data_IF_438342268494
#
_entry.id   IF_438342268494
#
_cell.length_a   1.000
_cell.length_b   1.000
_cell.length_c   1.000
_cell.angle_alpha   90.00
_cell.angle_beta   90.00
_cell.angle_gamma   90.00
#
_symmetry.space_group_name_H-M   'P 1'
#
loop_
_entity.id
_entity.type
_entity.pdbx_description
1 polymer ?
#
# COMPACT_ATOMS: atom_id res chain seq x y z
N UNK A 1 6.18 13.25 5.14
CA UNK A 1 4.76 13.37 5.04
C UNK A 1 4.30 12.37 4.36
N UNK A 2 3.56 11.31 4.61
CA UNK A 2 2.55 10.76 3.56
C UNK A 2 1.44 11.10 3.37
N UNK A 3 0.91 11.75 2.20
CA UNK A 3 -0.25 12.80 1.94
C UNK A 3 -1.12 10.82 1.35
N UNK A 4 -2.85 11.11 1.30
CA UNK A 4 -3.72 10.68 0.61
C UNK A 4 -3.68 11.10 -0.54
N UNK A 5 -3.61 10.17 -1.59
CA UNK A 5 -3.97 10.35 -2.56
C UNK A 5 -5.24 10.87 -3.67
N UNK A 6 -5.60 11.75 -3.65
CA UNK A 6 -6.64 13.25 -3.77
C UNK A 6 -6.93 13.30 -5.36
N UNK A 7 -7.67 12.01 -5.33
CA UNK A 7 -8.55 12.07 -7.07
C UNK A 7 -9.73 13.19 -6.81
N UNK A 8 -9.73 13.80 -8.25
CA UNK A 8 -10.33 14.72 -8.84
C UNK A 8 -11.76 14.48 -8.98
N UNK A 9 -12.42 13.40 -8.84
CA UNK A 9 -13.34 12.39 -8.05
C UNK A 9 -13.48 11.35 -7.67
N UNK A 10 -14.44 11.15 -6.97
CA UNK A 10 -14.96 9.97 -6.46
C UNK A 10 -14.73 8.65 -7.52
N UNK A 11 -14.08 7.88 -7.55
CA UNK A 11 -14.08 6.71 -8.43
C UNK A 11 -14.80 5.58 -7.29
N UNK A 12 -15.22 4.91 -8.20
CA UNK A 12 -15.87 3.04 -7.11
C UNK A 12 -14.36 2.34 -6.49
N UNK A 13 -14.05 2.69 -7.01
CA UNK A 13 -12.14 2.39 -6.02
C UNK A 13 -11.93 3.39 -4.59
N UNK A 14 -12.44 4.48 -4.80
CA UNK A 14 -11.81 5.51 -3.22
C UNK A 14 -12.23 3.97 -1.88
N UNK A 15 -12.72 3.04 -1.82
CA UNK A 15 -12.94 2.23 -0.71
C UNK A 15 -11.46 1.70 -0.39
N UNK A 16 -10.67 2.08 -1.42
CA UNK A 16 -9.24 1.63 -1.15
C UNK A 16 -8.29 2.46 -0.22
N UNK A 17 -8.60 3.89 -0.16
CA UNK A 17 -7.93 5.09 0.51
C UNK A 17 -6.02 4.75 -0.17
N UNK A 18 -5.91 5.45 -1.33
CA UNK A 18 -4.54 4.98 -1.25
C UNK A 18 -3.77 6.24 -1.10
N UNK A 19 -2.56 5.92 -1.00
CA UNK A 19 -1.21 6.73 -0.63
C UNK A 19 -0.80 7.55 -2.26
N UNK A 20 -0.31 8.73 -1.68
CA UNK A 20 -0.17 9.31 -3.02
C UNK A 20 1.86 9.01 -3.39
N UNK A 21 1.82 8.24 -4.50
CA UNK A 21 3.33 8.50 -4.77
C UNK A 21 3.93 9.38 -5.62
N UNK A 22 5.00 10.23 -4.96
CA UNK A 22 5.54 11.06 -6.09
C UNK A 22 6.61 10.66 -7.41
N UNK A 23 6.34 11.38 -8.21
CA UNK A 23 6.74 10.97 -9.53
C UNK A 23 8.67 11.20 -9.41
N UNK A 24 9.25 10.14 -9.57
CA UNK A 24 10.56 10.59 -8.98
C UNK A 24 11.52 9.49 -10.24
N UNK A 25 12.33 10.64 -10.85
CA UNK A 25 13.23 10.36 -12.26
C UNK A 25 14.71 9.50 -11.63
N UNK A 26 15.14 9.46 -10.23
CA UNK A 26 16.38 8.49 -10.21
C UNK A 26 15.75 7.22 -9.24
N UNK A 27 16.62 5.95 -9.17
CA UNK A 27 16.43 4.93 -8.91
C UNK A 27 16.63 4.89 -7.18
N UNK A 28 17.56 6.53 -7.01
CA UNK A 28 17.98 6.25 -5.41
C UNK A 28 16.53 7.14 -4.93
N UNK A 29 15.77 8.08 -5.63
CA UNK A 29 14.65 8.84 -5.30
C UNK A 29 13.48 7.74 -5.48
N UNK A 30 13.53 6.40 -6.24
CA UNK A 30 12.45 5.54 -6.18
C UNK A 30 12.53 4.42 -4.43
N UNK A 31 13.31 4.62 -3.53
CA UNK A 31 14.00 4.17 -2.30
C UNK A 31 13.75 4.70 -1.33
N UNK A 32 13.47 6.00 -1.35
CA UNK A 32 13.29 7.26 -0.30
C UNK A 32 12.04 7.06 0.04
N UNK A 33 11.71 7.08 1.39
CA UNK A 33 10.36 6.54 2.22
C UNK A 33 9.39 7.29 1.63
N UNK A 34 9.01 8.70 1.39
CA UNK A 34 8.31 8.91 0.25
C UNK A 34 7.63 8.47 -0.65
N UNK A 35 8.67 7.14 -1.28
CA UNK A 35 7.75 6.56 -2.38
C UNK A 35 7.71 5.28 -2.27
N UNK A 36 9.00 4.76 -1.48
CA UNK A 36 8.60 3.19 -1.08
C UNK A 36 7.29 2.34 -0.38
N UNK A 37 7.01 3.68 0.68
CA UNK A 37 6.42 3.14 2.02
C UNK A 37 5.03 2.87 1.59
N UNK A 38 4.23 4.13 0.68
CA UNK A 38 3.22 4.38 -0.17
C UNK A 38 2.79 3.38 -1.19
N UNK A 39 3.94 3.33 -1.76
CA UNK A 39 3.65 1.61 -3.01
C UNK A 39 3.81 0.81 -2.55
N UNK A 40 4.68 0.62 -1.25
CA UNK A 40 4.31 -1.07 -0.80
C UNK A 40 2.70 -1.30 -0.17
N UNK A 41 2.41 -0.01 0.25
CA UNK A 41 1.21 0.28 1.23
C UNK A 41 -0.06 -0.04 0.08
N UNK A 42 0.16 0.43 -1.07
CA UNK A 42 -0.65 0.74 -2.09
C UNK A 42 -0.99 -0.91 -2.60
N UNK A 43 -0.02 -1.55 -2.79
CA UNK A 43 -0.18 -3.05 -3.69
C UNK A 43 -0.45 -4.23 -2.42
N UNK A 44 -0.88 -3.75 -1.07
CA UNK A 44 -1.50 -4.68 -0.44
C UNK A 44 -3.32 -4.96 -0.68
N UNK A 45 -3.79 -6.06 -0.38
CA UNK A 45 -5.39 -6.05 -0.64
C UNK A 45 -6.13 -5.47 0.54
N UNK A 46 -7.10 -4.88 0.15
CA UNK A 46 -7.78 -4.15 0.99
C UNK A 46 -8.36 -5.04 2.42
N UNK A 47 -8.51 -6.02 2.14
CA UNK A 47 -8.31 -7.23 3.42
C UNK A 47 -7.58 -7.00 4.42
N UNK A 48 -6.28 -6.89 4.19
CA UNK A 48 -5.06 -6.66 5.01
C UNK A 48 -5.12 -5.36 5.54
N UNK A 49 -5.34 -4.12 4.97
CA UNK A 49 -4.96 -2.54 5.26
C UNK A 49 -6.38 -2.70 6.16
N UNK A 50 -7.42 -3.23 5.69
CA UNK A 50 -8.76 -2.65 6.95
C UNK A 50 -8.59 -3.11 7.95
N UNK A 51 -7.83 -4.46 8.78
CA UNK A 51 -7.65 -4.37 9.76
C UNK A 51 -7.33 -3.77 11.19
N UNK A 52 -8.16 -3.48 12.07
CA UNK A 52 -8.41 -2.54 13.01
C UNK A 52 -7.24 -2.62 14.18
N UNK A 53 -6.61 -4.16 14.06
CA UNK A 53 -5.56 -4.69 15.12
C UNK A 53 -4.36 -4.76 14.65
N UNK A 54 -3.75 -4.54 15.24
CA UNK A 54 -1.93 -4.56 14.82
C UNK A 54 -1.80 -6.16 14.73
N UNK A 55 -2.21 -6.73 15.45
CA UNK A 55 -1.67 -8.40 15.63
C UNK A 55 -2.31 -9.04 14.25
N UNK A 56 -3.41 -8.81 13.80
CA UNK A 56 -4.52 -9.12 13.38
C UNK A 56 -3.80 -8.77 12.05
N UNK A 57 -3.34 -7.31 11.67
CA UNK A 57 -2.93 -6.83 10.57
C UNK A 57 -1.27 -7.49 10.41
N UNK A 58 -0.40 -8.19 11.21
CA UNK A 58 0.80 -8.50 10.95
C UNK A 58 0.34 -10.08 10.57
N UNK A 59 -0.79 -11.03 11.11
CA UNK A 59 -0.45 -12.17 10.92
C UNK A 59 -1.48 -12.32 9.65
N UNK A 60 -2.24 -11.23 8.83
CA UNK A 60 -2.35 -11.42 7.04
C UNK A 60 -1.51 -10.89 6.52
N UNK A 61 -1.15 -9.76 6.95
CA UNK A 61 0.25 -9.79 6.02
C UNK A 61 1.43 -10.93 5.52
N UNK A 62 1.12 -11.52 7.00
CA UNK A 62 2.50 -12.74 6.66
C UNK A 62 1.65 -13.81 5.92
N UNK A 63 0.35 -14.15 6.33
CA UNK A 63 -0.21 -14.84 5.00
C UNK A 63 -0.02 -14.20 3.57
N UNK A 64 -0.69 -13.26 3.55
CA UNK A 64 -0.66 -13.22 2.11
C UNK A 64 0.58 -12.26 1.12
N UNK A 65 1.61 -11.97 1.51
CA UNK A 65 3.20 -12.28 1.42
C UNK A 65 3.64 -13.93 1.07
N UNK A 66 3.40 -14.41 1.93
CA UNK A 66 3.54 -15.96 1.82
C UNK A 66 3.06 -16.99 0.71
N UNK A 67 1.78 -16.89 0.06
CA UNK A 67 1.20 -16.73 -1.34
C UNK A 67 1.43 -16.13 -1.86
N UNK A 68 1.68 -14.89 -1.61
CA UNK A 68 2.21 -14.11 -3.29
C UNK A 68 3.58 -14.92 -3.65
N UNK A 69 4.27 -15.01 -2.95
CA UNK A 69 5.92 -15.54 -3.12
C UNK A 69 5.25 -17.04 -3.27
N UNK A 70 4.99 -17.80 -3.09
CA UNK A 70 5.02 -19.74 -3.25
C UNK A 70 3.20 -20.12 -3.42
N UNK A 71 2.99 -19.61 -4.97
CA UNK A 71 1.62 -20.20 -5.30
C UNK A 71 1.61 -21.64 -5.18
N UNK A 72 0.39 -22.10 -5.27
CA UNK A 72 0.65 -23.59 -5.51
C UNK A 72 0.82 -24.16 -6.84
#
# INVERSE_FOLDING_TARGET
MLTPARNSRELRSTSSNPLYIPRVKTKAGTRAFSVAAPTLWNSLPVSVKSEGNIVSFRRRLKTYIFNAAYPP
#
